data_IF_293867165459
#
_entry.id   IF_293867165459
#
_cell.length_a   1.000
_cell.length_b   1.000
_cell.length_c   1.000
_cell.angle_alpha   90.00
_cell.angle_beta   90.00
_cell.angle_gamma   90.00
#
_symmetry.space_group_name_H-M   'P 1'
#
loop_
_entity.id
_entity.type
_entity.pdbx_description
1 polymer ?
#
# COMPACT_ATOMS: atom_id res chain seq x y z
N UNK A 1 -66.61 4.11 68.85
CA UNK A 1 -66.57 5.38 68.41
C UNK A 1 -65.82 5.29 67.37
N UNK A 2 -66.86 5.53 65.74
CA UNK A 2 -66.68 6.39 65.15
C UNK A 2 -65.77 6.13 64.06
N UNK A 3 -66.40 5.99 62.48
CA UNK A 3 -65.85 5.64 61.43
C UNK A 3 -66.20 6.97 60.97
N UNK A 4 -65.18 7.68 59.29
CA UNK A 4 -65.36 8.63 58.26
C UNK A 4 -65.06 7.19 57.20
N UNK A 5 -65.81 7.33 56.59
CA UNK A 5 -65.71 6.80 54.85
C UNK A 5 -65.65 7.47 54.17
N UNK A 6 -64.95 8.42 53.40
CA UNK A 6 -65.11 8.86 52.39
C UNK A 6 -65.05 8.60 51.50
N UNK A 7 -66.23 8.04 50.30
CA UNK A 7 -66.00 7.71 49.27
C UNK A 7 -65.51 8.58 47.66
N UNK A 8 -64.39 8.27 47.60
CA UNK A 8 -64.17 8.90 46.13
C UNK A 8 -65.39 8.58 44.82
N UNK A 9 -65.53 10.59 44.73
CA UNK A 9 -67.00 10.33 43.64
C UNK A 9 -66.11 10.03 42.56
N UNK A 10 -66.85 8.97 41.74
CA UNK A 10 -66.93 8.56 40.19
C UNK A 10 -66.27 10.05 39.10
N UNK A 11 -66.92 11.35 39.63
CA UNK A 11 -66.51 12.09 38.85
C UNK A 11 -65.18 12.75 38.58
N UNK A 12 -63.97 12.67 39.73
CA UNK A 12 -62.68 12.60 39.42
C UNK A 12 -62.01 11.77 38.77
N UNK A 13 -62.60 11.01 38.53
CA UNK A 13 -61.41 9.93 37.86
C UNK A 13 -62.16 10.04 36.16
N UNK A 14 -62.64 10.91 35.79
CA UNK A 14 -62.89 10.95 34.14
C UNK A 14 -62.40 11.96 33.85
N UNK A 15 -61.66 13.65 34.90
CA UNK A 15 -60.71 14.32 33.95
C UNK A 15 -59.35 14.22 34.24
N UNK A 16 -59.10 12.26 34.90
CA UNK A 16 -57.58 12.27 34.38
C UNK A 16 -57.59 11.45 33.26
N UNK A 17 -58.32 11.15 32.34
CA UNK A 17 -57.59 10.46 31.14
C UNK A 17 -57.59 10.99 30.06
N UNK A 18 -57.20 12.28 30.17
CA UNK A 18 -57.37 13.28 29.14
C UNK A 18 -55.79 13.36 28.57
N UNK A 19 -54.52 12.33 29.34
CA UNK A 19 -53.48 12.27 28.72
C UNK A 19 -53.49 11.84 26.83
N UNK A 20 -53.32 12.61 26.05
CA UNK A 20 -53.35 12.90 24.89
C UNK A 20 -51.95 12.13 24.83
N UNK A 21 -51.61 10.58 24.47
CA UNK A 21 -50.82 10.06 23.94
C UNK A 21 -50.47 10.91 22.29
N UNK A 22 -49.32 11.75 22.60
CA UNK A 22 -48.89 12.67 21.69
C UNK A 22 -47.48 11.18 21.44
N UNK A 23 -48.09 10.45 20.67
CA UNK A 23 -46.74 9.10 19.80
C UNK A 23 -45.91 10.35 18.91
N UNK A 24 -44.96 10.76 19.60
CA UNK A 24 -43.66 11.38 18.39
C UNK A 24 -44.10 10.36 17.56
N UNK A 25 -44.27 10.34 16.61
CA UNK A 25 -43.33 9.35 15.62
C UNK A 25 -42.01 10.38 15.54
N UNK A 26 -40.92 9.83 15.86
CA UNK A 26 -39.81 10.06 15.98
C UNK A 26 -39.85 9.70 13.88
N UNK A 27 -39.40 11.00 13.13
CA UNK A 27 -39.34 10.46 11.64
C UNK A 27 -38.06 9.77 11.72
N UNK A 28 -38.15 8.73 10.89
CA UNK A 28 -37.73 7.80 10.90
C UNK A 28 -36.60 8.28 9.66
N UNK A 29 -35.61 8.53 9.90
CA UNK A 29 -35.07 9.56 9.27
C UNK A 29 -34.24 8.66 8.58
N UNK A 30 -35.19 8.95 7.32
CA UNK A 30 -34.67 8.57 5.67
C UNK A 30 -33.05 8.76 5.50
N UNK A 31 -32.57 7.53 5.83
CA UNK A 31 -31.08 7.41 5.94
C UNK A 31 -30.81 7.98 4.48
N UNK A 32 -29.91 9.10 4.73
CA UNK A 32 -29.38 9.91 3.49
C UNK A 32 -28.74 8.85 2.65
N UNK A 33 -29.05 9.37 1.41
CA UNK A 33 -29.15 8.34 -0.02
C UNK A 33 -27.20 8.29 0.50
N UNK A 34 -26.73 7.54 -0.12
CA UNK A 34 -24.57 7.60 -0.47
C UNK A 34 -24.53 8.57 -1.72
N UNK A 35 -23.75 9.58 -1.20
CA UNK A 35 -23.21 10.43 -2.55
C UNK A 35 -21.80 10.05 -2.34
N UNK A 36 -21.43 9.35 -3.72
CA UNK A 36 -19.70 9.61 -4.22
C UNK A 36 -19.56 11.13 -4.18
N UNK A 37 -18.20 10.82 -4.01
CA UNK A 37 -17.72 12.29 -3.78
C UNK A 37 -16.59 12.17 -4.58
N UNK A 38 -15.54 11.16 -4.58
CA UNK A 38 -14.89 10.58 -5.81
C UNK A 38 -15.07 9.77 -6.82
N UNK A 39 -14.28 9.78 -7.82
CA UNK A 39 -13.69 8.01 -8.45
C UNK A 39 -12.41 7.97 -8.98
N UNK A 40 -11.71 7.10 -8.79
CA UNK A 40 -10.47 7.03 -9.47
C UNK A 40 -10.23 5.76 -9.84
N UNK A 41 -9.23 5.76 -10.84
CA UNK A 41 -8.77 4.51 -11.91
C UNK A 41 -6.99 4.26 -12.07
N UNK A 42 -6.95 3.07 -11.97
CA UNK A 42 -5.23 3.06 -11.36
C UNK A 42 -5.04 1.82 -12.42
N UNK A 43 -4.91 2.05 -13.54
CA UNK A 43 -4.49 1.27 -15.04
C UNK A 43 -2.99 0.47 -14.96
N UNK A 44 -3.32 -0.71 -14.82
CA UNK A 44 -1.88 -1.49 -14.72
C UNK A 44 -1.16 -2.89 -15.55
N UNK A 45 -0.24 -3.02 -16.01
CA UNK A 45 -0.10 -4.76 -17.05
C UNK A 45 -0.28 -5.63 -15.38
N UNK A 46 -0.66 -5.63 -13.96
CA UNK A 46 -1.18 -6.57 -13.39
C UNK A 46 -2.63 -6.38 -13.43
N UNK A 47 -3.02 -5.11 -12.70
CA UNK A 47 -4.62 -5.34 -12.92
C UNK A 47 -4.80 -3.75 -12.64
N UNK A 48 -5.68 -3.48 -13.28
CA UNK A 48 -6.59 -2.10 -12.99
C UNK A 48 -7.85 -2.40 -11.43
N UNK A 49 -7.03 -0.62 -10.64
CA UNK A 49 -8.33 -1.13 -9.95
C UNK A 49 -8.67 0.80 -10.43
N UNK A 50 -10.36 0.24 -9.71
CA UNK A 50 -11.59 1.40 -9.61
C UNK A 50 -11.94 1.45 -8.09
N UNK A 51 -11.93 2.99 -7.69
CA UNK A 51 -11.96 2.84 -6.69
C UNK A 51 -13.57 4.36 -6.74
N UNK A 52 -14.48 3.78 -6.11
CA UNK A 52 -15.53 4.73 -5.68
C UNK A 52 -15.36 5.28 -4.39
N UNK A 53 -15.14 6.74 -4.29
CA UNK A 53 -15.01 6.98 -2.67
C UNK A 53 -16.53 8.02 -2.42
N UNK A 54 -17.20 7.18 -1.09
CA UNK A 54 -18.56 7.77 -0.74
C UNK A 54 -18.14 8.07 0.83
N UNK A 55 -19.66 8.88 1.08
CA UNK A 55 -19.71 9.62 2.44
C UNK A 55 -20.44 8.74 3.23
N UNK A 56 -20.53 7.61 2.96
CA UNK A 56 -21.22 6.25 3.46
C UNK A 56 -20.84 4.85 2.93
N UNK A 57 -20.56 3.99 3.30
CA UNK A 57 -20.74 2.61 2.60
C UNK A 57 -21.55 2.52 1.91
N UNK A 58 -20.93 1.90 0.37
CA UNK A 58 -21.94 1.60 -0.17
C UNK A 58 -22.30 -0.06 -0.75
N UNK A 59 -24.02 0.03 -0.60
CA UNK A 59 -24.00 -1.44 -0.88
C UNK A 59 -24.00 -1.35 -2.26
N UNK A 60 -23.73 -2.73 -2.52
CA UNK A 60 -23.32 -2.51 -4.07
C UNK A 60 -23.75 -4.37 -4.78
N UNK A 61 -24.16 -4.83 -5.49
CA UNK A 61 -24.39 -6.39 -5.92
C UNK A 61 -23.39 -5.97 -7.35
N UNK A 62 -22.64 -7.11 -8.19
CA UNK A 62 -21.78 -7.42 -9.58
C UNK A 62 -22.23 -8.55 -9.99
N UNK A 63 -22.22 -8.55 -11.47
CA UNK A 63 -22.19 -9.40 -12.24
C UNK A 63 -21.60 -9.40 -13.55
N UNK A 64 -21.29 -10.35 -14.46
CA UNK A 64 -20.84 -10.41 -15.58
C UNK A 64 -21.49 -10.85 -16.53
N UNK A 65 -21.57 -10.28 -17.97
CA UNK A 65 -22.08 -10.72 -18.90
C UNK A 65 -21.30 -10.86 -20.15
N UNK A 66 -21.55 -11.59 -20.93
CA UNK A 66 -20.22 -11.76 -21.82
C UNK A 66 -21.03 -11.73 -23.29
N UNK A 67 -20.35 -11.08 -24.24
CA UNK A 67 -20.63 -10.71 -25.72
C UNK A 67 -21.35 -9.53 -25.53
N UNK A 68 -20.65 -8.70 -25.65
CA UNK A 68 -19.33 -8.62 -25.06
C UNK A 68 -18.88 -8.48 -23.58
N UNK A 69 -17.80 -8.99 -23.15
CA UNK A 69 -17.03 -8.89 -21.87
C UNK A 69 -17.37 -7.39 -21.47
N UNK A 70 -18.33 -7.90 -20.21
CA UNK A 70 -18.89 -6.50 -19.47
C UNK A 70 -18.62 -6.90 -17.86
N UNK A 71 -18.30 -5.78 -17.12
CA UNK A 71 -18.53 -5.72 -15.53
C UNK A 71 -19.83 -5.14 -15.55
N UNK A 72 -20.48 -5.33 -14.41
CA UNK A 72 -21.90 -4.84 -14.52
C UNK A 72 -22.23 -4.43 -12.59
N UNK A 73 -22.16 -3.32 -11.94
CA UNK A 73 -21.97 -2.98 -10.91
C UNK A 73 -23.26 -2.25 -10.37
N UNK A 74 -24.00 -2.26 -9.64
CA UNK A 74 -25.23 -1.53 -9.49
C UNK A 74 -24.83 -1.37 -7.89
N UNK A 75 -24.73 -0.17 -7.71
CA UNK A 75 -25.24 0.83 -6.34
C UNK A 75 -26.30 1.11 -5.75
N UNK A 76 -27.02 0.44 -4.30
CA UNK A 76 -28.43 0.65 -4.03
C UNK A 76 -27.91 1.82 -3.37
N UNK A 77 -28.61 2.75 -3.20
CA UNK A 77 -29.94 3.95 -2.19
C UNK A 77 -28.39 4.58 -2.83
N UNK A 78 -27.94 5.51 -3.87
CA UNK A 78 -27.10 5.95 -4.52
C UNK A 78 -27.95 7.25 -5.74
N UNK A 79 -27.60 8.49 -5.85
CA UNK A 79 -28.18 9.30 -6.70
C UNK A 79 -26.74 9.74 -7.70
N UNK A 80 -27.18 9.49 -8.65
CA UNK A 80 -26.51 10.06 -10.03
C UNK A 80 -25.98 10.98 -9.85
N UNK A 81 -24.71 11.36 -9.74
CA UNK A 81 -24.02 12.74 -9.32
C UNK A 81 -23.02 13.30 -10.40
N UNK A 82 -22.79 14.42 -11.22
CA UNK A 82 -21.29 14.80 -11.57
C UNK A 82 -20.38 13.64 -11.85
N UNK A 83 -19.62 13.51 -10.55
CA UNK A 83 -18.56 12.61 -10.39
C UNK A 83 -18.78 11.43 -10.81
N UNK A 84 -19.86 10.95 -10.73
CA UNK A 84 -20.08 9.48 -11.67
C UNK A 84 -20.17 9.57 -12.85
N UNK A 85 -21.20 10.89 -13.45
CA UNK A 85 -21.11 11.06 -14.74
C UNK A 85 -19.89 11.22 -15.68
N UNK A 86 -18.98 11.87 -14.54
CA UNK A 86 -17.37 11.63 -15.25
C UNK A 86 -16.57 10.09 -15.27
N UNK A 87 -17.23 9.61 -14.69
CA UNK A 87 -16.48 7.87 -14.41
C UNK A 87 -16.08 7.66 -16.10
N UNK A 88 -16.64 7.47 -17.12
CA UNK A 88 -15.89 6.98 -18.07
C UNK A 88 -14.81 7.99 -18.97
N UNK A 89 -14.23 8.92 -18.61
CA UNK A 89 -13.71 10.07 -18.76
C UNK A 89 -12.04 9.54 -17.78
N UNK A 90 -12.01 8.82 -16.65
CA UNK A 90 -11.05 8.55 -16.26
C UNK A 90 -10.21 7.08 -16.61
N UNK A 91 -11.24 6.48 -17.64
CA UNK A 91 -10.92 5.26 -18.46
C UNK A 91 -9.95 6.12 -19.63
N UNK A 92 -8.27 5.29 -19.05
CA UNK A 92 -7.35 5.20 -20.41
C UNK A 92 -7.51 4.58 -21.47
N UNK A 93 -7.36 5.66 -22.67
CA UNK A 93 -6.71 4.01 -23.64
C UNK A 93 -5.99 2.98 -24.11
N UNK A 94 -4.93 3.15 -22.81
CA UNK A 94 -3.83 2.34 -22.94
C UNK A 94 -4.22 1.69 -21.76
N UNK A 95 -5.52 2.19 -21.06
CA UNK A 95 -5.82 0.11 -20.14
C UNK A 95 -6.00 -0.91 -20.65
N UNK A 96 -4.96 -1.95 -19.95
CA UNK A 96 -5.01 -3.51 -20.50
C UNK A 96 -6.30 -3.73 -20.45
N UNK A 97 -7.31 -3.57 -19.71
CA UNK A 97 -8.57 -4.45 -19.16
C UNK A 97 -10.01 -3.99 -19.14
N UNK A 98 -9.68 -2.32 -19.28
CA UNK A 98 -11.05 -1.49 -19.20
C UNK A 98 -10.92 -0.76 -20.44
N UNK A 99 -12.01 -1.19 -21.54
CA UNK A 99 -12.22 -0.43 -23.05
C UNK A 99 -12.84 0.79 -22.66
N UNK A 100 -14.08 1.20 -21.64
CA UNK A 100 -14.87 2.05 -21.33
C UNK A 100 -15.18 1.74 -20.16
N UNK A 101 -15.96 2.79 -19.99
CA UNK A 101 -16.95 2.68 -18.67
C UNK A 101 -18.16 4.02 -18.81
N UNK A 102 -19.34 3.51 -18.75
CA UNK A 102 -20.87 3.89 -18.46
C UNK A 102 -21.41 3.81 -17.02
N UNK A 103 -22.39 5.33 -16.84
CA UNK A 103 -22.78 4.74 -15.72
C UNK A 103 -24.07 5.51 -16.07
N UNK A 104 -25.42 5.07 -15.38
CA UNK A 104 -26.78 5.77 -15.33
C UNK A 104 -27.77 5.43 -14.70
N UNK A 105 -28.53 6.04 -13.95
CA UNK A 105 -29.57 5.39 -13.18
C UNK A 105 -30.41 4.62 -13.68
N UNK A 106 -30.37 3.70 -13.32
CA UNK A 106 -30.45 2.57 -13.25
C UNK A 106 -32.46 2.29 -12.98
N UNK A 107 -32.73 2.71 -11.94
CA UNK A 107 -34.00 2.76 -11.45
C UNK A 107 -33.56 4.00 -10.20
N UNK A 108 -35.11 4.28 -9.16
CA UNK A 108 -35.07 5.30 -8.46
C UNK A 108 -34.07 5.38 -7.53
N UNK A 109 -33.68 3.91 -6.85
CA UNK A 109 -32.73 3.79 -5.80
C UNK A 109 -31.31 3.40 -6.56
N UNK A 110 -31.08 2.89 -7.77
CA UNK A 110 -30.22 2.02 -8.23
C UNK A 110 -29.07 2.97 -9.52
N UNK A 111 -27.94 3.26 -9.31
CA UNK A 111 -27.09 3.61 -10.22
C UNK A 111 -26.05 2.64 -10.44
N UNK A 112 -26.44 2.33 -11.58
CA UNK A 112 -25.51 1.40 -12.48
C UNK A 112 -24.39 1.62 -13.32
N UNK A 113 -22.94 1.32 -12.95
CA UNK A 113 -22.17 1.14 -13.64
C UNK A 113 -21.74 0.19 -14.45
N UNK A 114 -21.29 -0.25 -15.59
CA UNK A 114 -20.88 -0.86 -16.49
C UNK A 114 -19.60 -0.63 -17.31
N UNK A 115 -18.35 -1.52 -16.30
CA UNK A 115 -17.52 -1.58 -17.96
C UNK A 115 -17.39 -2.65 -18.32
N UNK A 116 -17.01 -2.40 -20.30
CA UNK A 116 -16.86 -2.92 -21.11
C UNK A 116 -15.17 -3.37 -21.12
N UNK A 117 -15.29 -4.47 -21.45
CA UNK A 117 -13.86 -5.33 -20.99
C UNK A 117 -12.93 -5.20 -22.05
N UNK A 118 -12.05 -5.01 -21.89
CA UNK A 118 -11.03 -5.83 -23.82
C UNK A 118 -10.42 -7.08 -23.65
N UNK A 119 -10.82 -8.09 -22.54
CA UNK A 119 -10.84 -9.37 -22.59
C UNK A 119 -11.26 -9.52 -21.01
N UNK A 120 -11.29 -11.30 -20.88
CA UNK A 120 -11.65 -11.73 -19.50
C UNK A 120 -11.42 -11.51 -18.34
N UNK A 121 -11.77 -10.85 -17.04
CA UNK A 121 -11.10 -10.68 -15.83
C UNK A 121 -11.85 -11.36 -14.71
N UNK A 122 -11.28 -11.09 -13.46
CA UNK A 122 -11.34 -11.82 -12.37
C UNK A 122 -11.66 -10.72 -11.19
N UNK A 123 -12.74 -9.94 -11.37
CA UNK A 123 -13.06 -9.24 -10.57
C UNK A 123 -13.24 -9.47 -9.00
N UNK A 124 -12.55 -8.37 -8.16
CA UNK A 124 -12.61 -8.55 -6.67
C UNK A 124 -13.10 -6.90 -6.02
N UNK A 125 -14.07 -7.22 -5.36
CA UNK A 125 -14.71 -6.03 -4.68
C UNK A 125 -14.74 -6.02 -3.21
N UNK A 126 -14.36 -5.12 -2.68
CA UNK A 126 -14.40 -4.85 -1.35
C UNK A 126 -14.52 -3.52 -0.69
N UNK A 127 -14.91 -3.53 0.33
CA UNK A 127 -15.52 -2.37 0.74
C UNK A 127 -14.31 -1.78 2.07
N UNK A 128 -13.79 -0.19 1.63
CA UNK A 128 -12.52 -0.03 2.66
C UNK A 128 -13.17 1.42 3.62
N UNK A 129 -13.16 1.04 5.02
CA UNK A 129 -13.21 2.32 6.10
C UNK A 129 -12.55 3.99 5.82
N UNK A 130 -13.05 4.13 6.35
CA UNK A 130 -12.28 5.86 6.09
C UNK A 130 -10.59 5.90 6.73
N UNK A 131 -9.56 5.94 6.15
CA UNK A 131 -8.81 6.60 6.47
C UNK A 131 -7.43 7.67 5.66
N UNK A 132 -6.65 8.27 6.83
CA UNK A 132 -5.18 8.53 5.91
C UNK A 132 -6.08 10.12 5.22
N UNK A 133 -7.35 10.25 5.48
CA UNK A 133 -8.54 11.18 5.16
C UNK A 133 -9.43 11.04 3.63
N UNK A 134 -8.79 9.69 3.58
CA UNK A 134 -10.12 9.24 2.20
C UNK A 134 -11.29 8.88 3.17
N UNK A 135 -12.62 8.71 2.58
CA UNK A 135 -13.77 8.26 3.45
C UNK A 135 -13.98 6.96 3.12
N UNK A 136 -15.41 6.25 3.56
CA UNK A 136 -15.48 5.39 2.99
C UNK A 136 -14.86 4.52 1.13
N UNK A 137 -14.48 3.65 0.97
CA UNK A 137 -14.51 3.20 -0.50
C UNK A 137 -14.67 1.72 -1.22
N UNK A 138 -15.47 1.79 -1.96
CA UNK A 138 -15.88 0.69 -2.68
C UNK A 138 -14.50 0.27 -3.86
N UNK A 139 -13.70 -0.38 -3.30
CA UNK A 139 -12.93 -1.28 -4.30
C UNK A 139 -13.02 -2.12 -5.34
N UNK A 140 -12.72 -2.17 -6.84
CA UNK A 140 -12.63 -2.78 -7.66
C UNK A 140 -11.12 -3.27 -8.39
N UNK A 141 -10.69 -4.48 -7.98
CA UNK A 141 -9.61 -4.72 -8.63
C UNK A 141 -9.81 -6.43 -9.49
N UNK A 142 -9.40 -5.53 -10.98
CA UNK A 142 -9.96 -6.35 -12.04
C UNK A 142 -8.66 -7.11 -12.97
N UNK A 143 -8.45 -8.31 -12.21
CA UNK A 143 -7.55 -9.27 -12.36
C UNK A 143 -7.42 -10.00 -14.19
N UNK A 144 -6.37 -10.26 -14.48
CA UNK A 144 -6.48 -10.93 -15.88
C UNK A 144 -7.06 -12.60 -15.45
N UNK A 145 -8.33 -12.90 -15.97
CA UNK A 145 -7.93 -14.18 -15.88
C UNK A 145 -7.28 -15.72 -16.48
N UNK A 146 -6.74 -15.11 -17.32
CA UNK A 146 -5.67 -16.05 -17.50
C UNK A 146 -3.94 -15.50 -17.20
N UNK A 147 -3.24 -15.71 -16.06
CA UNK A 147 -2.23 -15.27 -15.61
C UNK A 147 -0.81 -15.97 -16.03
N UNK A 148 -0.83 -16.14 -17.49
CA UNK A 148 0.32 -16.44 -17.92
C UNK A 148 1.84 -16.06 -17.97
N UNK A 149 2.30 -14.83 -17.09
CA UNK A 149 3.35 -14.47 -16.89
C UNK A 149 4.21 -15.20 -16.21
N UNK A 150 5.26 -16.09 -16.58
CA UNK A 150 6.18 -16.76 -15.94
C UNK A 150 7.43 -16.11 -15.19
N UNK A 151 7.56 -15.00 -15.89
CA UNK A 151 8.94 -14.04 -15.85
C UNK A 151 8.56 -12.94 -14.48
N UNK A 152 7.21 -12.43 -13.91
CA UNK A 152 6.73 -11.54 -13.53
C UNK A 152 6.11 -12.63 -11.99
N UNK A 153 6.12 -13.18 -11.21
CA UNK A 153 5.46 -13.82 -9.80
C UNK A 153 4.79 -12.81 -9.21
N UNK A 154 4.04 -11.51 -9.69
CA UNK A 154 3.28 -10.58 -8.86
C UNK A 154 2.13 -10.62 -8.71
N UNK A 155 1.62 -11.48 -10.06
CA UNK A 155 0.31 -11.75 -10.15
C UNK A 155 -0.46 -13.17 -9.46
N UNK A 156 0.64 -13.66 -9.55
CA UNK A 156 0.33 -15.20 -8.83
C UNK A 156 0.26 -14.70 -6.98
N UNK A 157 1.60 -14.17 -6.79
CA UNK A 157 1.51 -13.57 -5.07
C UNK A 157 0.75 -12.73 -4.64
N UNK A 158 -0.01 -12.25 -5.66
CA UNK A 158 -1.30 -11.07 -5.33
C UNK A 158 -2.73 -12.12 -5.06
N UNK A 159 -2.56 -12.80 -6.29
CA UNK A 159 -3.52 -14.21 -6.13
C UNK A 159 -4.02 -14.99 -4.48
N UNK A 160 -2.69 -15.55 -4.17
CA UNK A 160 -2.20 -16.15 -3.25
C UNK A 160 -2.50 -15.20 -1.95
N UNK A 161 -2.17 -13.88 -2.27
CA UNK A 161 -2.38 -13.26 -0.67
C UNK A 161 -4.05 -12.89 -0.46
N UNK A 162 -4.64 -12.86 -1.49
CA UNK A 162 -5.91 -12.54 -1.67
C UNK A 162 -6.41 -13.74 -1.04
N UNK A 163 -6.08 -15.44 -1.30
CA UNK A 163 -6.39 -16.48 -0.52
C UNK A 163 -6.21 -16.45 0.81
N UNK A 164 -4.91 -15.90 1.28
CA UNK A 164 -4.46 -15.83 2.66
C UNK A 164 -3.24 -17.08 2.42
N UNK A 165 -2.76 -17.39 1.19
CA UNK A 165 -2.11 -18.72 0.78
C UNK A 165 -0.47 -18.02 0.87
N UNK A 166 -0.17 -16.48 0.81
CA UNK A 166 1.15 -16.18 0.87
C UNK A 166 2.42 -17.16 1.42
N UNK A 167 1.61 -18.05 2.35
CA UNK A 167 2.98 -18.35 2.82
C UNK A 167 3.33 -19.70 2.49
N UNK A 168 2.39 -20.30 1.39
CA UNK A 168 2.77 -21.75 0.95
C UNK A 168 3.58 -21.41 -0.48
N UNK A 169 4.02 -19.85 -0.55
CA UNK A 169 4.96 -19.85 -2.05
C UNK A 169 5.98 -19.23 -1.41
N UNK A 170 6.52 -18.84 -0.26
CA UNK A 170 7.40 -18.53 -0.17
C UNK A 170 8.43 -19.83 0.73
N UNK A 171 9.69 -19.79 -0.14
CA UNK A 171 10.38 -21.23 0.38
C UNK A 171 11.07 -20.49 1.92
N UNK A 172 10.67 -22.02 3.00
CA UNK A 172 11.31 -21.64 4.10
C UNK A 172 12.44 -21.38 4.25
N UNK A 173 12.81 -20.18 4.95
CA UNK A 173 13.64 -19.67 5.34
C UNK A 173 14.50 -20.40 5.42
N UNK A 174 15.42 -21.18 5.11
CA UNK A 174 17.12 -21.94 5.42
C UNK A 174 17.78 -21.08 6.33
N UNK A 175 17.53 -22.07 7.60
CA UNK A 175 18.03 -22.38 8.73
C UNK A 175 19.39 -21.45 8.54
N UNK A 176 20.06 -20.68 8.73
CA UNK A 176 20.94 -19.85 9.05
C UNK A 176 22.46 -20.45 8.05
N UNK A 177 23.31 -19.38 7.81
CA UNK A 177 24.28 -19.21 6.68
C UNK A 177 25.49 -20.28 7.08
N UNK A 178 24.81 -21.44 6.22
CA UNK A 178 26.44 -22.78 5.94
C UNK A 178 28.03 -21.28 5.96
N UNK A 179 28.65 -21.62 6.63
CA UNK A 179 29.47 -21.18 6.24
C UNK A 179 30.49 -22.71 5.11
N UNK A 180 30.20 -21.89 3.51
CA UNK A 180 30.79 -22.31 2.83
C UNK A 180 31.60 -21.14 1.68
N UNK A 181 32.74 -21.43 0.74
CA UNK A 181 33.14 -20.10 -0.01
C UNK A 181 32.04 -19.22 -0.97
N UNK A 182 31.59 -18.36 -0.75
CA UNK A 182 31.08 -17.88 -1.59
C UNK A 182 31.15 -18.23 -3.41
N UNK A 183 30.82 -18.59 -4.03
CA UNK A 183 30.78 -19.29 -5.31
C UNK A 183 30.76 -17.92 -6.10
N UNK A 184 31.86 -17.73 -7.53
CA UNK A 184 32.23 -16.70 -7.49
C UNK A 184 31.30 -16.68 -9.06
N UNK A 185 30.46 -17.22 -9.19
CA UNK A 185 29.72 -17.81 -10.70
C UNK A 185 28.28 -16.85 -10.57
N UNK A 186 27.31 -17.11 -9.56
CA UNK A 186 26.19 -16.35 -9.99
C UNK A 186 25.98 -14.79 -9.47
N UNK A 187 25.43 -14.22 -10.62
CA UNK A 187 24.83 -12.49 -9.70
C UNK A 187 24.66 -12.54 -8.92
N UNK A 188 24.97 -11.35 -8.60
CA UNK A 188 24.36 -10.81 -6.65
C UNK A 188 22.55 -10.06 -7.69
N UNK A 189 22.08 -10.77 -6.59
CA UNK A 189 20.23 -10.49 -7.35
C UNK A 189 19.82 -9.69 -6.18
N UNK A 190 19.25 -8.19 -6.79
CA UNK A 190 19.04 -6.88 -6.12
C UNK A 190 17.51 -6.67 -6.34
N UNK A 191 16.45 -6.40 -5.23
CA UNK A 191 15.07 -6.65 -5.18
C UNK A 191 15.44 -4.69 -4.78
N UNK A 192 14.49 -3.68 -5.70
CA UNK A 192 14.34 -2.58 -5.65
C UNK A 192 13.09 -2.40 -5.43
N UNK A 193 12.71 -1.47 -4.49
CA UNK A 193 10.78 -1.59 -3.92
C UNK A 193 10.86 -0.30 -4.33
N UNK A 194 10.53 0.51 -5.15
CA UNK A 194 9.55 1.43 -4.91
C UNK A 194 8.40 2.19 -4.05
N UNK A 195 8.75 2.87 -2.93
CA UNK A 195 7.47 2.81 -1.74
C UNK A 195 6.03 3.35 -2.70
N UNK A 196 5.23 3.09 -1.86
CA UNK A 196 3.95 3.54 -2.53
C UNK A 196 3.02 2.72 -3.79
N UNK A 197 2.41 3.40 -4.42
CA UNK A 197 2.06 3.44 -5.75
C UNK A 197 0.73 3.22 -5.84
N UNK A 198 -0.19 3.34 -6.91
CA UNK A 198 -1.83 3.37 -7.46
C UNK A 198 -2.13 4.18 -5.99
N UNK A 199 -3.45 3.88 -5.69
CA UNK A 199 -3.97 4.88 -4.53
C UNK A 199 -3.11 4.93 -3.89
N UNK A 200 -2.33 4.46 -3.23
CA UNK A 200 -1.38 5.62 -2.08
C UNK A 200 -0.06 6.27 -2.77
N UNK A 201 -0.58 7.37 -2.73
CA UNK A 201 0.09 8.50 -3.52
C UNK A 201 1.71 8.58 -2.42
N UNK A 202 1.93 8.25 -0.98
CA UNK A 202 2.57 8.11 -0.32
C UNK A 202 2.42 10.13 -0.27
N UNK A 203 3.56 10.77 0.44
CA UNK A 203 3.58 11.87 1.02
C UNK A 203 3.11 12.93 0.16
N UNK A 204 2.55 13.77 -0.27
CA UNK A 204 2.32 14.72 -1.31
C UNK A 204 3.24 16.39 -0.82
N UNK A 205 4.20 16.83 -1.35
CA UNK A 205 4.81 18.09 -1.19
C UNK A 205 3.74 19.30 -1.72
N UNK A 206 4.46 19.93 -1.25
CA UNK A 206 3.92 21.59 -1.60
C UNK A 206 3.10 22.19 -2.92
N UNK A 207 4.24 21.78 -3.89
CA UNK A 207 4.31 21.60 -5.26
C UNK A 207 3.27 19.93 -5.57
N UNK A 208 2.38 19.63 -4.85
CA UNK A 208 1.85 18.67 -5.57
C UNK A 208 2.65 17.19 -6.23
N UNK A 209 3.79 17.30 -5.92
CA UNK A 209 4.70 16.32 -5.95
C UNK A 209 4.32 14.79 -4.84
N UNK A 210 3.84 13.84 -6.10
CA UNK A 210 3.63 12.94 -5.28
C UNK A 210 4.78 11.70 -4.64
N UNK A 211 4.87 10.94 -3.48
CA UNK A 211 6.23 10.67 -3.36
C UNK A 211 6.25 9.13 -4.51
N UNK A 212 5.41 8.23 -4.39
CA UNK A 212 5.23 7.46 -5.29
C UNK A 212 5.69 7.46 -7.34
N UNK A 213 5.53 9.02 -7.12
CA UNK A 213 6.10 9.15 -8.69
C UNK A 213 7.55 9.60 -8.44
N UNK A 214 7.71 10.31 -7.68
CA UNK A 214 9.59 10.53 -7.75
C UNK A 214 10.36 8.87 -7.25
N UNK A 215 10.00 8.13 -6.19
CA UNK A 215 10.79 6.90 -5.92
C UNK A 215 10.23 5.54 -7.18
N UNK A 216 9.44 5.99 -8.22
CA UNK A 216 9.40 4.98 -8.71
C UNK A 216 10.36 5.83 -9.80
N UNK A 217 10.53 6.65 -10.50
CA UNK A 217 11.31 7.22 -11.31
C UNK A 217 12.89 6.96 -10.74
N UNK A 218 13.37 6.96 -9.47
CA UNK A 218 15.11 7.02 -8.78
C UNK A 218 15.31 5.30 -8.77
N UNK A 219 14.08 4.62 -8.46
CA UNK A 219 14.45 2.66 -8.86
C UNK A 219 14.51 2.56 -10.27
N UNK A 220 13.62 3.37 -11.19
CA UNK A 220 13.72 3.22 -12.91
C UNK A 220 15.47 3.61 -13.28
N UNK A 221 15.99 4.54 -12.94
CA UNK A 221 17.59 4.86 -12.90
C UNK A 221 18.40 3.69 -12.43
N UNK A 222 18.31 3.71 -10.81
CA UNK A 222 19.15 2.52 -10.31
C UNK A 222 18.93 1.25 -10.82
N UNK A 223 18.17 0.71 -11.50
CA UNK A 223 17.62 -0.60 -12.25
C UNK A 223 18.55 -0.18 -13.53
N UNK A 224 18.53 0.64 -14.17
CA UNK A 224 19.27 0.82 -15.45
C UNK A 224 20.74 0.83 -15.03
N UNK A 225 21.00 1.50 -14.01
CA UNK A 225 22.68 1.46 -13.63
C UNK A 225 23.06 -0.09 -13.04
N UNK A 226 22.28 -0.44 -12.50
CA UNK A 226 22.66 -2.26 -12.28
C UNK A 226 22.47 -3.07 -13.16
N UNK A 227 21.59 -2.44 -14.48
CA UNK A 227 21.78 -3.90 -15.56
C UNK A 227 22.94 -3.18 -16.42
N UNK A 228 23.43 -2.80 -16.33
CA UNK A 228 25.33 -2.30 -16.61
C UNK A 228 26.15 -3.35 -16.09
N UNK A 229 25.83 -3.75 -14.60
CA UNK A 229 26.46 -4.23 -13.69
C UNK A 229 26.98 -5.79 -14.38
N UNK A 230 27.75 -6.25 -15.05
CA UNK A 230 27.85 -7.49 -15.71
C UNK A 230 27.72 -8.87 -14.28
N UNK A 231 27.73 -8.70 -13.20
CA UNK A 231 28.07 -9.33 -11.99
C UNK A 231 26.56 -9.12 -10.77
N UNK A 232 24.98 -8.39 -11.26
CA UNK A 232 24.64 -8.15 -10.79
C UNK A 232 23.15 -8.61 -11.92
N UNK A 233 22.47 -8.96 -11.09
CA UNK A 233 20.75 -8.82 -11.15
C UNK A 233 19.45 -8.01 -10.63
N UNK A 234 18.64 -7.69 -11.21
CA UNK A 234 17.85 -6.31 -10.92
C UNK A 234 16.32 -6.81 -11.15
N UNK A 235 15.45 -6.97 -9.84
CA UNK A 235 13.83 -7.09 -9.84
C UNK A 235 13.53 -6.12 -8.95
N UNK A 236 12.66 -5.48 -9.31
CA UNK A 236 11.24 -4.18 -9.29
C UNK A 236 9.89 -4.71 -8.23
N UNK A 237 9.67 -4.31 -7.37
CA UNK A 237 8.24 -4.85 -6.82
C UNK A 237 7.32 -4.22 -7.76
N UNK A 238 7.41 -3.05 -7.92
CA UNK A 238 6.78 -2.38 -9.25
C UNK A 238 7.41 -1.90 -10.03
N UNK A 239 6.97 -1.87 -11.63
CA UNK A 239 7.61 -1.35 -12.07
C UNK A 239 6.73 0.23 -12.93
N UNK A 240 5.31 0.21 -12.47
CA UNK A 240 4.25 0.90 -12.54
C UNK A 240 3.64 1.78 -11.49
N UNK A 241 2.98 2.32 -12.09
CA UNK A 241 1.44 3.39 -10.98
C UNK A 241 0.91 2.06 -10.35
N UNK A 242 1.52 0.25 -9.46
CA UNK A 242 0.09 0.07 -8.97
C UNK A 242 0.37 0.22 -7.92
N UNK A 243 -0.49 -0.31 -6.96
CA UNK A 243 -0.45 -0.57 -5.01
C UNK A 243 -0.26 -1.63 -5.12
N UNK A 244 1.17 -2.07 -4.12
CA UNK A 244 1.17 -3.74 -4.03
C UNK A 244 1.16 -3.78 -2.65
N UNK A 245 0.76 -4.38 -1.48
CA UNK A 245 0.34 -5.00 -0.20
C UNK A 245 2.06 -5.57 0.60
N UNK A 246 2.25 -4.79 1.38
CA UNK A 246 4.01 -4.93 2.20
C UNK A 246 4.14 -6.04 2.73
N UNK A 247 3.42 -7.38 2.26
CA UNK A 247 4.17 -8.51 2.74
C UNK A 247 4.28 -9.52 0.99
N UNK A 248 3.33 -9.11 -0.12
CA UNK A 248 3.87 -9.03 -1.42
C UNK A 248 5.40 -8.40 -1.71
N UNK A 249 5.57 -7.62 -1.71
CA UNK A 249 7.04 -6.70 -1.85
C UNK A 249 7.99 -7.60 -1.56
N UNK A 250 7.91 -7.53 0.25
CA UNK A 250 8.60 -8.54 0.72
C UNK A 250 8.70 -10.23 -0.11
N UNK A 251 7.50 -10.90 -0.02
CA UNK A 251 7.32 -12.15 -0.98
C UNK A 251 7.93 -12.18 -2.53
N UNK A 252 7.53 -11.29 -2.96
CA UNK A 252 8.33 -10.96 -4.05
C UNK A 252 10.05 -10.96 -4.22
N UNK A 253 10.94 -10.62 -3.47
CA UNK A 253 12.13 -10.35 -2.87
C UNK A 253 12.68 -11.74 -2.46
N UNK A 254 12.07 -12.72 -1.47
CA UNK A 254 11.82 -14.18 -1.43
C UNK A 254 11.53 -15.01 -2.05
N UNK A 255 10.93 -14.66 -3.54
CA UNK A 255 10.56 -15.47 -4.34
C UNK A 255 11.37 -15.64 -5.85
N UNK A 256 12.25 -14.26 -5.88
CA UNK A 256 13.32 -13.69 -6.66
C UNK A 256 14.42 -14.51 -6.09
N UNK A 257 14.37 -15.02 -4.67
CA UNK A 257 16.15 -15.35 -4.27
C UNK A 257 16.48 -14.13 -3.73
N UNK A 258 16.48 -13.02 -3.83
CA UNK A 258 17.16 -11.68 -3.57
C UNK A 258 18.22 -12.03 -2.56
N UNK A 259 19.73 -11.00 -2.73
CA UNK A 259 20.75 -11.17 -1.92
C UNK A 259 20.60 -9.67 -1.28
N UNK A 260 19.83 -8.68 -1.95
CA UNK A 260 19.39 -7.47 -1.03
C UNK A 260 17.95 -6.78 -1.55
N UNK A 261 17.71 -6.00 -0.19
CA UNK A 261 16.17 -5.79 -0.58
C UNK A 261 16.55 -4.28 -0.22
N UNK A 262 16.09 -3.23 -1.26
CA UNK A 262 16.44 -1.61 -0.91
C UNK A 262 14.84 -0.92 -1.26
N UNK A 263 14.28 -0.49 -0.14
CA UNK A 263 12.90 0.67 -0.19
C UNK A 263 13.45 1.55 -0.35
N UNK A 264 12.84 2.27 -1.30
CA UNK A 264 13.22 3.75 -1.93
C UNK A 264 12.16 4.66 -1.35
N UNK A 265 12.11 5.36 -1.03
CA UNK A 265 11.23 6.68 0.16
C UNK A 265 12.06 8.41 -0.11
N UNK A 266 10.38 9.13 0.35
CA UNK A 266 10.85 10.32 0.11
C UNK A 266 9.51 11.17 1.02
N UNK A 267 9.49 10.76 2.29
CA UNK A 267 8.64 10.68 2.87
C UNK A 267 8.29 12.39 3.54
N UNK A 268 7.21 12.50 3.88
CA UNK A 268 7.00 14.03 4.80
C UNK A 268 7.14 13.65 6.23
N UNK A 269 7.84 15.06 7.04
CA UNK A 269 7.38 15.38 8.39
C UNK A 269 6.62 16.17 8.62
N UNK A 270 5.81 15.91 9.92
CA UNK A 270 4.61 17.28 10.19
C UNK A 270 5.03 18.25 10.05
N UNK A 271 6.34 18.63 9.97
CA UNK A 271 7.15 20.24 10.43
C UNK A 271 7.66 20.00 9.23
N UNK A 272 8.18 21.29 8.10
CA UNK A 272 8.97 21.32 6.62
C UNK A 272 10.37 21.36 6.86
N UNK A 273 10.45 21.59 8.47
CA UNK A 273 11.77 21.85 8.51
C UNK A 273 13.64 20.62 8.29
N UNK A 274 12.01 19.60 8.52
CA UNK A 274 13.39 18.03 8.57
C UNK A 274 13.95 18.37 6.94
N UNK A 275 14.96 17.53 6.42
CA UNK A 275 16.07 18.07 5.56
C UNK A 275 17.09 17.02 5.69
N UNK A 276 17.37 16.33 4.44
CA UNK A 276 18.66 15.54 4.33
C UNK A 276 18.32 14.34 4.15
N UNK A 277 18.59 13.17 4.00
CA UNK A 277 19.03 11.47 3.49
C UNK A 277 18.96 10.89 5.01
N UNK A 278 18.06 10.09 4.82
CA UNK A 278 18.37 8.85 5.82
C UNK A 278 18.34 7.46 5.19
N UNK A 279 18.99 6.47 6.12
CA UNK A 279 18.68 4.97 5.83
C UNK A 279 18.64 4.42 7.29
N UNK A 280 17.83 3.17 7.33
CA UNK A 280 16.81 2.80 7.99
C UNK A 280 16.93 1.32 8.21
N UNK A 281 16.86 0.44 8.75
CA UNK A 281 17.14 -1.10 8.98
C UNK A 281 16.00 -1.83 9.88
N UNK A 282 15.47 -2.85 10.25
CA UNK A 282 14.59 -3.20 10.96
C UNK A 282 14.93 -3.11 12.34
N UNK A 283 14.43 -3.07 13.47
CA UNK A 283 14.21 -3.68 14.45
C UNK A 283 12.99 -4.32 15.09
N UNK A 284 13.33 -5.30 15.94
CA UNK A 284 12.39 -5.97 16.46
C UNK A 284 12.64 -5.62 18.22
N UNK A 285 13.25 -4.50 18.36
CA UNK A 285 13.33 -4.09 19.86
C UNK A 285 12.97 -2.83 20.04
N UNK A 286 12.24 -2.21 18.90
CA UNK A 286 11.47 -0.80 18.94
C UNK A 286 12.21 0.25 18.39
N UNK A 287 11.92 1.23 18.10
CA UNK A 287 12.59 2.34 17.28
C UNK A 287 13.79 3.43 18.06
N UNK A 288 14.87 3.58 16.92
CA UNK A 288 15.90 4.34 17.91
C UNK A 288 16.00 5.51 17.63
N UNK A 289 14.77 6.18 17.34
CA UNK A 289 14.47 7.63 17.51
C UNK A 289 12.83 7.80 17.15
N UNK A 290 12.02 8.73 17.91
CA UNK A 290 10.66 9.06 17.74
C UNK A 290 10.69 9.68 16.07
N UNK A 291 11.47 10.02 15.36
CA UNK A 291 11.45 10.13 14.01
C UNK A 291 11.20 9.19 13.34
N UNK A 292 11.79 8.00 13.68
CA UNK A 292 12.03 6.49 13.12
C UNK A 292 10.60 5.66 13.74
N UNK A 293 10.24 5.52 14.61
CA UNK A 293 9.02 5.43 14.94
C UNK A 293 7.55 5.79 14.05
N UNK A 294 7.68 7.45 14.07
CA UNK A 294 6.94 7.62 13.31
C UNK A 294 6.72 7.46 12.10
N UNK A 295 8.52 7.85 11.15
CA UNK A 295 7.96 7.07 9.63
C UNK A 295 7.76 5.28 9.87
N UNK A 296 8.05 4.97 10.37
CA UNK A 296 7.85 3.61 10.44
C UNK A 296 6.30 3.59 10.75
N UNK A 297 5.21 4.05 11.74
CA UNK A 297 3.86 3.55 11.30
C UNK A 297 3.08 4.47 10.15
N UNK A 298 3.32 5.68 9.79
CA UNK A 298 2.86 6.00 8.34
C UNK A 298 3.60 5.41 7.23
N UNK A 299 4.57 4.32 6.87
CA UNK A 299 5.24 3.41 6.29
C UNK A 299 4.12 2.02 6.45
N UNK A 300 4.09 1.49 7.35
CA UNK A 300 3.05 0.42 7.69
C UNK A 300 1.38 1.02 7.82
N UNK A 301 1.14 2.33 7.57
CA UNK A 301 -0.19 3.03 7.11
C UNK A 301 -0.52 2.27 5.83
N UNK A 302 0.40 2.44 4.94
CA UNK A 302 0.31 1.72 3.65
C UNK A 302 -0.54 0.55 2.93
N UNK A 303 -0.66 -0.45 3.36
CA UNK A 303 -1.70 -0.97 3.84
C UNK A 303 -2.96 -0.96 4.15
N UNK A 304 -3.30 0.19 5.15
CA UNK A 304 -4.64 0.29 5.13
C UNK A 304 -5.19 0.74 3.87
N UNK A 305 -4.40 2.53 3.38
CA UNK A 305 -4.75 2.88 1.90
C UNK A 305 -4.94 1.93 1.09
N UNK A 306 -4.55 1.15 0.55
CA UNK A 306 -4.56 -0.06 -0.47
C UNK A 306 -5.59 -1.29 0.04
N UNK A 307 -6.09 -0.94 1.21
CA UNK A 307 -7.12 -2.00 1.65
C UNK A 307 -7.05 -3.79 2.34
N UNK A 308 -5.66 -3.29 2.79
CA UNK A 308 -5.38 -4.54 3.18
C UNK A 308 -5.64 -4.68 4.70
N UNK A 309 -6.07 -5.32 5.34
CA UNK A 309 -6.91 -5.41 6.47
C UNK A 309 -6.06 -6.06 7.43
N UNK A 310 -5.60 -5.33 8.78
CA UNK A 310 -5.00 -6.12 9.40
C UNK A 310 -5.38 -7.91 10.03
N UNK A 311 -5.13 -8.69 9.48
CA UNK A 311 -5.26 -9.97 10.13
C UNK A 311 -5.07 -10.35 11.17
N UNK A 312 -5.89 -10.59 12.11
CA UNK A 312 -5.57 -11.02 13.59
C UNK A 312 -4.97 -11.93 13.77
N UNK A 313 -4.43 -12.35 13.03
CA UNK A 313 -3.19 -13.78 13.23
C UNK A 313 -1.93 -12.97 13.73
N UNK A 314 -1.85 -13.26 15.22
CA UNK A 314 -0.84 -12.29 16.03
C UNK A 314 0.18 -13.59 16.33
N UNK A 315 -0.34 -15.17 16.60
CA UNK A 315 0.36 -16.11 16.77
C UNK A 315 1.04 -16.54 15.44
N UNK A 316 0.76 -16.49 14.10
CA UNK A 316 1.88 -16.96 13.63
C UNK A 316 2.97 -16.29 13.09
N UNK A 317 3.36 -14.79 13.57
CA UNK A 317 4.26 -13.88 13.68
C UNK A 317 5.14 -14.23 14.76
N UNK A 318 5.33 -14.91 15.62
CA UNK A 318 6.11 -14.69 16.31
C UNK A 318 7.28 -16.00 16.53
N UNK A 319 7.13 -17.15 16.37
CA UNK A 319 8.34 -18.44 16.76
C UNK A 319 9.29 -19.02 15.75
N UNK A 320 8.91 -18.21 14.63
CA UNK A 320 9.73 -18.69 13.32
C UNK A 320 10.85 -17.38 13.19
N UNK A 321 10.67 -16.29 13.81
CA UNK A 321 11.47 -14.79 13.33
C UNK A 321 12.68 -14.59 14.25
N UNK A 322 12.82 -15.45 15.28
CA UNK A 322 13.69 -14.93 16.15
C UNK A 322 15.41 -14.86 15.99
N UNK A 323 15.77 -16.29 15.60
CA UNK A 323 16.84 -16.76 15.32
C UNK A 323 17.76 -16.13 13.99
N UNK A 324 16.68 -16.07 13.31
CA UNK A 324 17.61 -16.01 11.68
C UNK A 324 17.94 -14.27 11.24
N UNK A 325 16.60 -13.87 12.20
CA UNK A 325 16.81 -11.94 11.98
C UNK A 325 17.51 -11.44 12.60
N UNK A 326 18.33 -12.03 13.76
CA UNK A 326 19.32 -11.07 14.24
C UNK A 326 20.84 -10.84 13.70
N UNK A 327 20.78 -11.96 12.75
CA UNK A 327 22.06 -11.91 11.97
C UNK A 327 21.67 -11.25 10.39
N UNK A 328 20.68 -10.95 10.22
CA UNK A 328 19.83 -10.39 8.75
C UNK A 328 19.94 -8.64 9.05
N UNK A 329 19.36 -8.54 10.28
CA UNK A 329 19.51 -7.24 11.33
C UNK A 329 21.27 -6.64 11.29
N UNK A 330 22.06 -7.46 11.11
CA UNK A 330 23.23 -7.02 11.48
C UNK A 330 23.88 -6.73 10.21
N UNK A 331 23.58 -7.49 8.84
CA UNK A 331 24.22 -7.07 7.65
C UNK A 331 23.54 -5.97 7.10
N UNK A 332 22.01 -6.01 7.54
CA UNK A 332 21.52 -4.68 7.11
C UNK A 332 21.73 -3.52 7.70
N UNK A 333 22.34 -3.21 8.87
CA UNK A 333 23.20 -2.20 9.53
C UNK A 333 24.25 -2.22 8.93
N UNK A 334 24.87 -2.95 8.84
CA UNK A 334 26.31 -2.67 7.72
C UNK A 334 26.23 -2.26 5.99
N UNK A 335 24.82 -2.97 5.12
CA UNK A 335 24.59 -2.58 4.19
C UNK A 335 24.14 -0.75 3.84
N UNK A 336 23.37 -0.54 5.21
CA UNK A 336 22.48 0.59 5.25
C UNK A 336 23.70 1.24 5.12
N UNK A 337 24.92 1.13 6.40
CA UNK A 337 25.95 1.99 6.51
C UNK A 337 26.58 2.61 5.59
N UNK A 338 27.10 1.87 4.37
CA UNK A 338 28.06 1.32 3.60
C UNK A 338 26.90 2.32 2.11
N UNK A 339 25.38 2.18 1.92
CA UNK A 339 24.54 3.53 1.32
C UNK A 339 24.74 4.68 2.06
N UNK A 340 24.57 5.19 3.25
CA UNK A 340 24.50 6.46 3.72
C UNK A 340 26.03 7.15 3.64
N UNK A 341 26.73 6.31 3.73
CA UNK A 341 27.95 7.08 3.52
C UNK A 341 28.03 7.94 2.15
N UNK A 342 27.24 6.74 1.09
CA UNK A 342 27.44 7.37 -0.21
C UNK A 342 26.38 8.56 -0.51
N UNK A 343 25.50 8.61 0.19
CA UNK A 343 24.50 9.74 0.28
C UNK A 343 24.51 10.92 0.73
N UNK A 344 25.70 10.74 1.99
CA UNK A 344 25.62 11.83 2.53
C UNK A 344 26.65 13.21 1.43
N UNK A 345 27.45 12.38 0.44
CA UNK A 345 28.04 13.08 -0.54
C UNK A 345 27.41 14.10 -1.73
N UNK A 346 26.40 13.70 -1.44
CA UNK A 346 25.41 14.36 -2.63
C UNK A 346 24.03 15.22 -1.86
N UNK A 347 23.85 14.76 -0.69
CA UNK A 347 23.10 15.03 0.15
C UNK A 347 23.46 15.51 1.52
N UNK A 348 23.01 16.36 2.19
CA UNK A 348 22.84 16.07 3.84
C UNK A 348 22.24 15.48 4.33
N UNK A 349 22.88 14.47 5.43
CA UNK A 349 22.12 13.36 6.44
C UNK A 349 21.29 14.36 7.38
N UNK A 350 20.21 13.08 7.49
CA UNK A 350 19.58 13.63 8.61
C UNK A 350 19.76 13.17 9.69
N UNK A 351 20.30 12.21 9.55
CA UNK A 351 21.16 11.55 10.97
C UNK A 351 22.43 10.92 9.94
N UNK A 352 23.55 10.80 10.59
CA UNK A 352 24.78 10.42 10.40
C UNK A 352 25.00 8.94 10.98
N UNK A 353 23.88 8.15 11.12
CA UNK A 353 24.28 6.83 10.90
C UNK A 353 22.78 6.22 10.87
N UNK A 354 22.80 4.89 10.45
CA UNK A 354 21.51 4.13 10.26
C UNK A 354 20.45 4.35 11.60
N UNK A 355 18.92 4.45 11.27
CA UNK A 355 18.20 4.51 12.50
C UNK A 355 17.30 3.23 11.89
N UNK A 356 16.49 2.47 12.69
CA UNK A 356 16.04 1.31 13.37
C UNK A 356 14.92 1.70 13.64
N UNK A 357 13.32 0.59 12.63
CA UNK A 357 12.63 1.03 13.80
C UNK A 357 11.57 -0.50 12.71
N UNK A 358 10.44 -0.46 13.31
CA UNK A 358 9.74 -2.17 12.72
C UNK A 358 9.02 -1.59 11.93
N UNK A 359 9.78 -1.33 10.64
CA UNK A 359 9.12 -1.20 9.06
C UNK A 359 8.70 -2.62 9.03
N UNK A 360 7.63 -2.82 8.52
CA UNK A 360 6.89 -4.17 7.79
C UNK A 360 7.42 -4.61 6.83
N UNK A 361 7.67 -3.83 5.61
CA UNK A 361 8.27 -4.16 4.50
C UNK A 361 10.00 -4.75 4.81
N UNK A 362 10.52 -4.21 5.78
CA UNK A 362 11.94 -5.09 6.20
C UNK A 362 11.60 -6.06 6.86
N UNK A 363 10.64 -6.71 7.07
CA UNK A 363 10.66 -7.69 7.46
C UNK A 363 10.93 -9.57 6.35
N UNK A 364 11.93 -9.04 5.68
CA UNK A 364 12.50 -10.16 5.20
C UNK A 364 13.75 -11.29 6.20
N UNK A 365 13.25 -12.04 6.67
CA UNK A 365 14.10 -12.90 7.69
C UNK A 365 15.77 -13.47 7.28
N UNK A 366 15.86 -13.27 5.75
CA UNK A 366 16.65 -13.69 5.36
C UNK A 366 17.51 -12.90 3.70
N UNK A 367 17.06 -11.90 3.97
CA UNK A 367 17.63 -10.88 2.85
C UNK A 367 17.78 -9.90 3.91
N UNK A 368 19.16 -8.88 3.82
CA UNK A 368 19.51 -8.03 4.05
C UNK A 368 18.60 -6.64 3.64
N UNK A 369 17.99 -6.31 4.32
CA UNK A 369 17.43 -4.94 3.90
C UNK A 369 17.16 -3.63 4.40
N UNK A 370 17.46 -2.72 3.76
CA UNK A 370 17.30 -1.15 4.39
C UNK A 370 15.94 -0.51 3.27
N UNK A 371 15.56 0.59 3.95
CA UNK A 371 14.70 1.75 3.66
C UNK A 371 15.84 2.94 3.55
N UNK A 372 15.75 3.83 2.31
CA UNK A 372 16.58 4.89 2.11
C UNK A 372 15.51 5.78 1.59
N UNK A 373 15.43 6.82 2.88
CA UNK A 373 14.85 8.01 2.66
C UNK A 373 15.66 9.30 1.78
N UNK A 374 15.35 9.51 0.76
CA UNK A 374 16.14 9.96 -0.39
C UNK A 374 16.65 11.36 -0.03
N UNK A 375 15.21 11.95 0.70
CA UNK A 375 14.66 13.19 1.11
C UNK A 375 13.51 13.35 1.61
N UNK A 376 13.18 14.70 2.30
CA UNK A 376 11.80 14.58 2.91
C UNK A 376 10.92 16.23 1.88
N UNK A 377 10.31 15.44 1.31
CA UNK A 377 9.03 15.92 0.41
C UNK A 377 8.67 17.10 0.82
N UNK A 378 8.22 17.12 2.28
CA UNK A 378 7.82 18.23 2.68
C UNK A 378 8.93 19.06 2.97
N UNK A 379 9.50 19.38 2.54
CA UNK A 379 11.01 20.22 2.71
C UNK A 379 10.94 20.79 1.26
N UNK A 380 10.41 22.45 1.15
CA UNK A 380 10.44 22.94 0.21
C UNK A 380 11.31 22.72 -1.07
N UNK A 381 12.97 23.44 -0.51
CA UNK A 381 13.85 22.80 -1.14
C UNK A 381 13.96 21.37 -1.50
N UNK A 382 14.01 20.48 -1.24
CA UNK A 382 14.34 18.55 -1.05
C UNK A 382 13.24 19.02 -1.75
N UNK A 383 11.90 18.81 -2.21
CA UNK A 383 10.85 18.61 -3.02
C UNK A 383 11.34 19.12 -4.35
N UNK A 384 11.58 20.61 -4.73
CA UNK A 384 12.39 21.48 -5.61
C UNK A 384 13.74 20.25 -6.66
N UNK A 385 14.91 19.82 -5.37
CA UNK A 385 15.56 18.80 -6.16
C UNK A 385 15.13 16.96 -6.03
N UNK A 386 14.53 16.84 -5.69
CA UNK A 386 13.39 15.50 -5.53
C UNK A 386 12.65 15.45 -7.33
N UNK A 387 12.10 16.60 -7.92
CA UNK A 387 11.98 16.72 -9.08
C UNK A 387 12.79 16.38 -10.53
N UNK A 388 14.20 16.80 -10.11
CA UNK A 388 15.28 16.90 -11.18
C UNK A 388 15.53 15.12 -11.20
N UNK A 389 15.85 15.32 -12.75
CA UNK A 389 16.57 14.29 -13.07
C UNK A 389 17.77 13.99 -12.63
N UNK A 390 18.70 15.39 -12.05
CA UNK A 390 19.74 15.04 -12.11
C UNK A 390 20.29 14.58 -10.29
N UNK A 391 19.49 15.31 -9.55
CA UNK A 391 19.22 14.63 -8.18
C UNK A 391 18.61 13.22 -8.03
N UNK A 392 17.92 12.92 -8.94
CA UNK A 392 17.34 11.50 -8.90
C UNK A 392 18.62 10.35 -9.82
N UNK A 393 19.36 11.12 -10.18
CA UNK A 393 20.60 10.40 -10.97
C UNK A 393 21.57 10.36 -9.86
N UNK A 394 21.93 11.12 -8.99
CA UNK A 394 22.70 11.49 -8.37
C UNK A 394 22.63 10.21 -7.43
N UNK A 395 21.38 10.08 -6.77
CA UNK A 395 21.14 9.38 -5.50
C UNK A 395 20.83 7.71 -6.42
N UNK A 396 20.49 7.64 -7.00
CA UNK A 396 20.72 6.12 -7.73
C UNK A 396 22.14 5.85 -7.78
N UNK A 397 22.81 6.59 -8.29
CA UNK A 397 24.59 6.41 -8.43
C UNK A 397 25.21 5.69 -6.81
N UNK A 398 24.28 7.14 -6.21
CA UNK A 398 24.86 6.43 -4.61
C UNK A 398 24.59 5.78 -4.32
N UNK A 399 23.01 4.81 -4.24
CA UNK A 399 22.83 3.64 -3.82
C UNK A 399 23.86 2.69 -4.75
N UNK A 400 23.85 2.35 -5.70
CA UNK A 400 24.82 1.53 -6.32
C UNK A 400 26.13 1.52 -5.91
N UNK A 401 26.84 2.83 -5.73
CA UNK A 401 28.01 2.74 -4.60
C UNK A 401 28.26 2.31 -3.78
N UNK A 402 27.43 2.41 -2.50
CA UNK A 402 27.11 1.86 -1.73
C UNK A 402 26.70 0.27 -1.75
N UNK A 403 26.04 -0.20 -2.80
CA UNK A 403 25.65 -1.63 -2.96
C UNK A 403 27.18 -2.71 -3.00
N UNK A 404 27.75 -1.90 -4.00
CA UNK A 404 29.51 -2.01 -4.51
C UNK A 404 30.36 -2.30 -3.31
N UNK A 405 30.09 -1.18 -2.47
CA UNK A 405 30.86 -0.86 -1.07
C UNK A 405 30.80 -2.18 -0.17
N UNK A 406 29.66 -2.40 -0.21
CA UNK A 406 29.05 -3.55 0.46
C UNK A 406 29.17 -4.88 0.47
N UNK A 407 29.68 -5.45 -0.63
CA UNK A 407 29.83 -6.47 -1.54
C UNK A 407 31.64 -6.60 -1.27
N UNK A 408 32.21 -5.28 -1.54
CA UNK A 408 33.81 -5.11 -1.69
C UNK A 408 34.15 -5.33 -0.09
N UNK A 409 33.65 -5.21 0.69
CA UNK A 409 33.97 -5.52 2.48
C UNK A 409 33.85 -7.13 2.40
N UNK A 410 33.21 -7.63 1.55
CA UNK A 410 33.26 -8.95 2.01
C UNK A 410 32.20 -9.57 2.46
N UNK A 411 31.01 -9.16 2.13
CA UNK A 411 29.99 -9.13 2.49
C UNK A 411 29.61 -10.66 1.96
N UNK A 412 29.03 -11.63 2.34
CA UNK A 412 28.77 -13.06 2.32
C UNK A 412 27.21 -13.47 1.60
N UNK A 413 27.35 -13.35 -0.34
CA UNK A 413 26.11 -13.59 -0.18
C UNK A 413 25.22 -14.60 0.61
N UNK A 414 23.85 -14.29 0.55
CA UNK A 414 23.48 -15.36 0.99
C UNK A 414 22.79 -16.86 0.58
N UNK A 415 23.72 -17.51 1.12
CA UNK A 415 24.27 -19.11 0.97
C UNK A 415 22.45 -19.58 0.61
N UNK A 416 22.03 -20.13 -0.65
CA UNK A 416 21.42 -21.06 -1.33
C UNK A 416 21.90 -22.53 -1.46
N UNK A 417 21.35 -23.49 -0.60
CA UNK A 417 21.91 -25.17 -0.74
C UNK A 417 20.65 -25.27 -2.12
#
# INVERSE_FOLDING_TARGET
>A
MSGYKSGLSRRRFLQGAGAMWLMSVSPVGLAAAAQVVAVRVWPSSTYTRVTVESNHILKYRQFALSNPERLVVDLEEVNLNSVLKGMGSQIRGDDPYIQSARVGQFDPQTVRMVFELKQNVKPQLFALAPVAGFKERLVMDLYPSNATDVQDPLLALLEDYNKGDLQRQVPPAESGPKPGKAGRDRPIVIMLDPGHGGEDSGAVGKYHTREKDVVLQIARRLRALIEKEGNMKVYMTRNEDVFIPLKVRVAKAQKQRADLFVSIHADAFTSRQPSGSSVFALSTKGATSTAAKYLAQTQNASDLIGGVSKSGDRYVDHTMFDMVQSLTIADSLKFGKAVLEKMGNINNLHKNRVEQAGFAVLKAPDIPSILVETAFISNIEEERKLKTAKFQQEVAESILAGIKAYFADGATLARRG
#
